data_IF_969182228294
#
_entry.id   IF_969182228294
#
_cell.length_a   1.000
_cell.length_b   1.000
_cell.length_c   1.000
_cell.angle_alpha   90.00
_cell.angle_beta   90.00
_cell.angle_gamma   90.00
#
_symmetry.space_group_name_H-M   'P 1'
#
loop_
_entity.id
_entity.type
_entity.pdbx_description
1 polymer ?
#
# COMPACT_ATOMS: atom_id res chain seq x y z
N UNK A 1 7.07 7.96 13.19
CA UNK A 1 5.89 8.92 12.69
C UNK A 1 6.34 10.42 13.39
N UNK A 2 7.03 10.30 14.35
CA UNK A 2 7.45 11.80 14.97
C UNK A 2 8.88 12.54 13.76
N UNK A 3 9.87 11.91 13.43
CA UNK A 3 10.41 12.19 12.79
C UNK A 3 9.80 12.70 11.08
N UNK A 4 9.57 11.97 10.71
CA UNK A 4 8.94 12.07 9.69
C UNK A 4 7.88 14.01 9.75
N UNK A 5 6.94 13.84 10.72
CA UNK A 5 6.08 15.01 10.70
C UNK A 5 6.99 15.79 11.09
N UNK A 6 7.71 15.79 11.59
CA UNK A 6 9.17 17.07 12.23
C UNK A 6 9.60 17.52 10.98
N UNK A 7 10.10 16.30 10.17
CA UNK A 7 10.58 16.61 8.63
C UNK A 7 9.39 17.21 7.68
N UNK A 8 8.71 17.08 7.46
CA UNK A 8 7.39 17.89 7.38
C UNK A 8 6.75 19.55 7.26
N UNK A 9 6.62 19.55 8.86
CA UNK A 9 6.72 20.19 9.73
C UNK A 9 7.68 21.76 9.82
N UNK A 10 8.99 20.80 10.02
CA UNK A 10 9.96 22.17 10.35
C UNK A 10 10.74 22.31 9.88
N UNK A 11 11.04 21.12 8.78
CA UNK A 11 11.88 21.29 8.06
C UNK A 11 11.67 22.01 6.43
N UNK A 12 10.14 21.58 6.21
CA UNK A 12 9.39 22.27 4.68
C UNK A 12 10.16 21.14 3.93
N UNK A 13 10.84 19.92 3.47
CA UNK A 13 11.12 19.02 3.01
C UNK A 13 10.38 18.34 2.38
N UNK A 14 9.91 18.84 1.29
CA UNK A 14 8.81 17.70 0.59
C UNK A 14 9.31 16.61 1.14
N UNK A 15 8.70 15.65 0.96
CA UNK A 15 9.53 13.82 0.98
C UNK A 15 9.46 13.19 0.05
N UNK A 16 10.43 13.31 -0.82
CA UNK A 16 10.44 12.39 -1.77
C UNK A 16 9.71 11.19 -1.60
N UNK A 17 9.38 10.59 -2.60
CA UNK A 17 8.17 9.61 -3.27
C UNK A 17 9.16 7.94 -2.40
N UNK A 18 10.17 8.49 -2.15
CA UNK A 18 10.96 6.91 -1.30
C UNK A 18 10.57 6.60 0.04
N UNK A 19 10.66 8.39 0.50
CA UNK A 19 10.05 8.12 2.27
C UNK A 19 8.88 7.22 2.10
N UNK A 20 8.02 7.54 1.26
CA UNK A 20 6.14 7.58 1.27
C UNK A 20 6.41 5.85 0.96
N UNK A 21 7.57 5.28 0.53
CA UNK A 21 7.00 3.93 0.41
C UNK A 21 7.87 3.25 1.45
N UNK A 22 9.18 3.92 2.05
CA UNK A 22 9.46 3.02 3.32
C UNK A 22 8.56 3.47 4.40
N UNK A 23 8.20 4.54 4.95
CA UNK A 23 6.64 4.60 5.84
C UNK A 23 5.48 3.58 5.68
N UNK A 24 4.98 3.26 4.06
CA UNK A 24 4.14 2.25 4.09
C UNK A 24 4.53 0.83 4.39
N UNK A 25 5.75 0.35 3.82
CA UNK A 25 6.18 -0.78 4.48
C UNK A 25 6.62 -0.86 6.07
N UNK A 26 6.92 0.14 6.51
CA UNK A 26 6.86 0.14 8.23
C UNK A 26 5.56 0.02 9.00
N UNK A 27 4.49 0.49 8.35
CA UNK A 27 3.18 0.27 8.98
C UNK A 27 2.73 -0.69 8.39
N UNK A 28 2.84 -1.04 6.97
CA UNK A 28 2.41 -2.94 7.06
C UNK A 28 2.98 -3.66 7.71
N UNK A 29 4.13 -3.50 8.16
CA UNK A 29 4.86 -4.89 9.57
C UNK A 29 4.29 -4.97 10.48
N UNK A 30 3.92 -3.41 10.84
CA UNK A 30 3.16 -3.09 12.08
C UNK A 30 1.81 -3.35 11.96
N UNK A 31 0.82 -4.03 11.08
CA UNK A 31 -0.31 -4.62 11.39
C UNK A 31 -1.22 -2.86 11.08
N UNK A 32 -0.97 -2.23 10.43
CA UNK A 32 -1.74 -0.86 10.26
C UNK A 32 -1.54 -0.45 8.88
N UNK A 33 -2.45 -1.31 8.04
CA UNK A 33 -2.75 -1.60 7.12
C UNK A 33 -3.47 -0.28 6.40
N UNK A 34 -4.67 0.38 7.64
CA UNK A 34 -4.92 1.31 7.04
C UNK A 34 -4.44 2.89 7.00
N UNK A 35 -3.72 2.72 7.95
CA UNK A 35 -2.87 4.02 8.79
C UNK A 35 -1.81 3.98 7.21
N UNK A 36 -1.45 2.98 6.85
CA UNK A 36 -0.37 2.45 5.08
C UNK A 36 -1.56 3.62 4.23
N UNK A 37 -2.93 3.01 3.75
CA UNK A 37 -3.85 3.55 3.24
C UNK A 37 -3.80 4.99 2.99
N UNK A 38 -4.29 5.22 4.31
CA UNK A 38 -4.34 6.59 4.61
C UNK A 38 -2.83 7.48 4.73
N UNK A 39 -1.87 7.26 4.83
CA UNK A 39 -1.10 7.95 4.63
C UNK A 39 -0.42 8.01 3.04
N UNK A 40 -0.93 7.16 2.22
CA UNK A 40 -1.16 6.91 0.74
C UNK A 40 -2.22 8.10 -0.05
N UNK A 41 -3.58 7.88 0.37
CA UNK A 41 -4.24 9.14 0.09
C UNK A 41 -4.07 10.67 0.48
N UNK A 42 -3.10 11.01 1.53
CA UNK A 42 -2.75 12.11 2.37
C UNK A 42 -1.44 12.51 1.08
N UNK A 43 -0.95 12.22 0.46
CA UNK A 43 -0.40 12.08 -0.69
C UNK A 43 -0.11 14.05 -1.28
N UNK A 44 0.47 14.60 -1.15
CA UNK A 44 0.57 15.87 -2.13
C UNK A 44 0.83 15.71 -3.56
N UNK A 45 1.10 14.64 -3.96
CA UNK A 45 1.42 13.89 -5.33
C UNK A 45 0.20 12.25 -5.47
N UNK A 46 0.38 12.38 -6.26
CA UNK A 46 -0.02 10.85 -7.29
C UNK A 46 0.63 9.55 -6.94
N UNK A 47 0.96 8.58 -5.89
CA UNK A 47 1.25 7.78 -5.59
C UNK A 47 1.95 6.52 -6.84
N UNK A 48 2.97 6.07 -7.04
CA UNK A 48 3.37 4.89 -8.15
C UNK A 48 2.83 4.05 -7.68
N UNK A 49 3.16 3.06 -8.91
CA UNK A 49 2.65 1.34 -8.90
C UNK A 49 3.55 0.86 -7.87
N UNK A 50 4.56 1.22 -7.36
CA UNK A 50 5.49 0.76 -6.80
C UNK A 50 5.30 0.76 -5.10
N UNK A 51 4.63 2.46 -4.92
CA UNK A 51 4.13 2.56 -3.37
C UNK A 51 2.79 1.53 -3.51
N UNK A 52 1.87 1.42 -4.20
CA UNK A 52 0.60 0.34 -4.30
C UNK A 52 1.14 -0.60 -4.36
N UNK A 53 1.71 -1.92 -4.69
CA UNK A 53 2.88 -2.50 -4.78
C UNK A 53 3.07 -3.35 -3.12
N UNK A 54 3.63 -2.22 -3.13
CA UNK A 54 3.60 -2.11 -1.36
C UNK A 54 3.47 -2.25 -0.52
N UNK A 55 1.71 -1.42 -0.57
CA UNK A 55 0.35 -1.79 0.04
C UNK A 55 -0.16 -2.66 0.07
N UNK A 56 0.12 -3.50 -1.38
CA UNK A 56 -0.98 -4.84 -1.63
C UNK A 56 0.17 -5.69 -1.09
N UNK A 57 1.11 -5.78 -1.12
CA UNK A 57 2.37 -7.05 -0.39
C UNK A 57 2.12 -6.94 0.68
N UNK A 58 1.53 -6.22 1.55
CA UNK A 58 1.36 -5.73 3.62
C UNK A 58 0.03 -6.21 3.34
N UNK A 59 -0.76 -6.09 2.73
CA UNK A 59 -2.50 -6.61 2.89
C UNK A 59 -2.60 -8.13 2.99
N UNK A 60 -1.36 -9.02 2.64
CA UNK A 60 -1.91 -10.39 3.10
C UNK A 60 -1.65 -10.84 4.78
N UNK A 61 -1.21 -9.98 5.31
CA UNK A 61 -0.88 -10.41 6.73
C UNK A 61 -1.80 -9.90 7.38
N UNK A 62 -2.95 -8.68 7.11
CA UNK A 62 -3.83 -8.38 7.93
C UNK A 62 -5.68 -8.59 7.46
N UNK A 63 -5.26 -9.64 6.32
CA UNK A 63 -7.29 -10.14 5.96
C UNK A 63 -7.69 -8.82 5.03
N UNK A 64 -7.34 -7.72 5.36
CA UNK A 64 -7.68 -6.67 5.03
C UNK A 64 -8.26 -7.06 3.11
N UNK A 65 -9.01 -7.46 2.43
CA UNK A 65 -9.22 -7.94 1.31
C UNK A 65 -9.66 -6.14 0.46
N UNK A 66 -10.25 -6.20 1.19
CA UNK A 66 -10.92 -4.48 0.31
C UNK A 66 -9.65 -3.40 -0.15
N UNK A 67 -8.91 -2.91 0.58
CA UNK A 67 -7.87 -2.74 0.87
C UNK A 67 -6.33 -3.11 -0.47
N UNK A 68 -6.76 -4.66 -0.31
CA UNK A 68 -5.99 -5.53 -1.30
C UNK A 68 -6.60 -5.20 -2.57
N UNK A 69 -7.97 -5.14 -3.12
CA UNK A 69 -8.63 -4.85 -4.30
C UNK A 69 -8.32 -3.24 -4.66
N UNK A 70 -7.98 -2.52 -3.95
CA UNK A 70 -7.77 -1.15 -4.25
C UNK A 70 -6.70 -0.75 -4.43
N UNK A 71 -5.49 -1.36 -3.82
CA UNK A 71 -4.14 -1.10 -4.42
C UNK A 71 -4.09 -1.90 -5.85
N UNK A 72 -4.87 -2.83 -5.77
CA UNK A 72 -4.49 -4.12 -7.22
C UNK A 72 -5.21 -2.83 -8.21
N UNK A 73 -6.07 -2.74 -8.07
CA UNK A 73 -7.15 -1.81 -9.04
C UNK A 73 -5.80 -0.28 -9.51
N UNK A 74 -5.56 0.13 -8.67
CA UNK A 74 -4.51 1.06 -8.85
C UNK A 74 -3.12 0.87 -9.52
N UNK A 75 -2.69 -0.50 -9.11
CA UNK A 75 -1.55 -0.87 -9.80
C UNK A 75 -2.05 -1.38 -11.30
N UNK A 76 -3.30 -1.75 -11.41
CA UNK A 76 -3.53 -1.98 -13.07
C UNK A 76 -3.93 -1.00 -13.97
N UNK A 77 -4.62 0.11 -13.44
CA UNK A 77 -4.63 1.52 -13.70
C UNK A 77 -3.22 2.19 -14.47
N UNK A 78 -1.88 1.92 -13.93
CA UNK A 78 -0.89 2.76 -13.86
C UNK A 78 -0.06 1.53 -14.78
N UNK A 79 -0.03 0.14 -14.83
CA UNK A 79 0.82 -0.80 -15.07
C UNK A 79 -0.44 -1.80 -15.67
N UNK A 80 -1.09 -1.88 -16.82
CA UNK A 80 -2.40 -3.03 -16.90
C UNK A 80 -1.49 -4.39 -17.34
N UNK A 81 -0.28 -4.53 -17.50
CA UNK A 81 -0.14 -5.65 -17.67
C UNK A 81 0.83 -6.88 -16.17
N UNK A 82 0.85 -5.85 -15.46
CA UNK A 82 1.47 -5.97 -14.01
C UNK A 82 0.78 -7.72 -13.77
N UNK A 83 1.54 -8.22 -14.26
CA UNK A 83 1.02 -9.83 -13.28
C UNK A 83 1.19 -10.53 -11.75
N UNK A 84 2.28 -9.10 -11.13
CA UNK A 84 2.46 -9.11 -9.62
C UNK A 84 1.21 -8.85 -9.11
N UNK A 85 0.16 -7.64 -9.45
CA UNK A 85 -0.90 -7.03 -9.15
C UNK A 85 -1.89 -8.54 -8.84
N UNK A 86 -2.12 -8.86 -10.12
CA UNK A 86 -3.17 -10.49 -9.93
C UNK A 86 -2.57 -11.04 -8.90
N UNK A 87 -1.24 -11.97 -8.74
CA UNK A 87 -0.92 -12.80 -8.19
C UNK A 87 -0.86 -12.72 -6.50
N UNK A 88 -0.23 -11.26 -6.47
CA UNK A 88 -0.57 -11.08 -5.22
C UNK A 88 -2.27 -10.70 -4.15
N UNK A 89 -3.31 -10.55 -5.15
CA UNK A 89 -4.73 -10.26 -5.05
C UNK A 89 -5.25 -11.43 -4.99
N UNK A 90 -4.95 -12.39 -6.02
CA UNK A 90 -5.26 -13.57 -5.70
C UNK A 90 -4.42 -14.78 -4.02
N UNK A 91 -3.39 -14.40 -3.80
CA UNK A 91 -2.73 -14.72 -2.65
C UNK A 91 -4.21 -13.89 -1.25
N UNK A 92 -4.55 -12.69 -1.53
CA UNK A 92 -4.96 -12.17 -0.44
C UNK A 92 -6.30 -12.36 -0.31
N UNK A 93 -7.15 -12.77 -1.80
CA UNK A 93 -8.28 -13.97 -1.55
C UNK A 93 -8.20 -14.96 -0.87
N UNK A 94 -7.13 -15.74 -0.97
CA UNK A 94 -6.69 -17.07 -0.65
C UNK A 94 -6.44 -16.84 0.92
N UNK A 95 -5.65 -15.91 1.72
CA UNK A 95 -5.30 -16.03 2.88
C UNK A 95 -6.78 -15.36 3.63
N UNK A 96 -7.62 -14.85 2.88
CA UNK A 96 -8.88 -14.59 3.68
C UNK A 96 -9.55 -15.80 3.84
N UNK A 97 -9.58 -16.78 3.40
CA UNK A 97 -10.23 -18.08 2.93
C UNK A 97 -11.50 -17.96 2.25
N UNK A 98 -11.45 -16.88 1.39
CA UNK A 98 -12.21 -16.92 0.13
C UNK A 98 -12.14 -17.56 -1.55
N UNK A 99 -10.75 -18.20 -0.90
CA UNK A 99 -10.41 -19.55 -2.16
C UNK A 99 -11.47 -20.31 -2.80
N UNK A 100 -12.50 -20.29 -1.95
CA UNK A 100 -14.02 -21.36 -1.86
C UNK A 100 -14.93 -20.54 -1.73
N UNK A 101 -15.26 -19.99 -3.07
CA UNK A 101 -16.75 -20.38 -3.35
C UNK A 101 -16.84 -21.58 -4.43
N UNK A 102 -17.67 -22.27 -3.73
CA UNK A 102 -18.58 -23.31 -4.22
C UNK A 102 -19.70 -23.96 -3.66
#
# INVERSE_FOLDING_TARGET
MCYFHTMQQEHRLEPEIEYYSCMVDLLGRSGKTEEALGLIEGMPFEADAVIWRTLLSICKTDGNVEIAEKAASCILQLEPDDSSAYILLCNSYADAGMWGLK
#
